data_IF_858260593884
#
_entry.id   IF_858260593884
#
_cell.length_a   1.000
_cell.length_b   1.000
_cell.length_c   1.000
_cell.angle_alpha   90.00
_cell.angle_beta   90.00
_cell.angle_gamma   90.00
#
_symmetry.space_group_name_H-M   'P 1'
#
loop_
_entity.id
_entity.type
_entity.pdbx_description
1 polymer ?
#
# COMPACT_ATOMS: atom_id res chain seq x y z
N UNK A 1 -2.40 5.10 -14.12
CA UNK A 1 -3.33 6.10 -12.83
C UNK A 1 -3.24 5.36 -12.15
N UNK A 2 -2.95 6.20 -10.66
CA UNK A 2 -2.82 5.53 -9.44
C UNK A 2 -4.35 5.02 -8.92
N UNK A 3 -4.82 4.21 -8.61
CA UNK A 3 -6.42 3.20 -8.52
C UNK A 3 -6.40 3.01 -6.54
N UNK A 4 -7.48 2.67 -6.82
CA UNK A 4 -8.05 2.01 -5.43
C UNK A 4 -7.55 0.60 -6.01
N UNK A 5 -6.66 0.02 -4.89
CA UNK A 5 -6.14 -2.06 -4.86
C UNK A 5 -7.98 -2.75 -4.67
N UNK A 6 -9.21 -2.40 -4.20
CA UNK A 6 -10.36 -2.77 -3.93
C UNK A 6 -10.66 -3.30 -5.52
N UNK A 7 -11.13 -2.59 -6.75
CA UNK A 7 -11.86 -3.10 -8.34
C UNK A 7 -10.32 -3.80 -8.61
N UNK A 8 -9.10 -4.02 -8.26
CA UNK A 8 -8.18 -4.70 -9.06
C UNK A 8 -8.51 -6.08 -8.02
N UNK A 9 -8.10 -5.98 -7.10
CA UNK A 9 -8.70 -7.21 -5.94
C UNK A 9 -9.80 -8.24 -6.04
N UNK A 10 -10.83 -7.16 -6.23
CA UNK A 10 -12.02 -8.20 -6.92
C UNK A 10 -12.08 -9.12 -7.80
N UNK A 11 -11.55 -8.06 -9.25
CA UNK A 11 -11.54 -8.91 -10.36
C UNK A 11 -10.41 -9.88 -10.35
N UNK A 12 -9.16 -9.76 -9.43
CA UNK A 12 -8.41 -11.11 -9.31
C UNK A 12 -9.04 -12.12 -8.42
N UNK A 13 -9.76 -11.88 -7.57
CA UNK A 13 -10.53 -13.08 -7.09
C UNK A 13 -11.53 -13.76 -7.89
N UNK A 14 -12.03 -12.87 -8.37
CA UNK A 14 -13.16 -13.39 -9.78
C UNK A 14 -12.45 -14.08 -11.15
N UNK A 15 -11.04 -13.61 -10.98
CA UNK A 15 -10.61 -14.25 -12.48
C UNK A 15 -9.61 -15.73 -12.12
N UNK A 16 -9.90 -15.87 -10.89
CA UNK A 16 -8.80 -16.76 -9.95
C UNK A 16 -7.69 -16.88 -10.35
N UNK A 17 -6.84 -15.16 -10.08
CA UNK A 17 -5.45 -14.95 -10.09
C UNK A 17 -5.43 -13.89 -9.29
N UNK A 18 -3.63 -13.82 -8.84
CA UNK A 18 -2.83 -12.67 -7.76
C UNK A 18 -2.55 -11.96 -8.57
N UNK A 19 -2.94 -10.54 -7.64
CA UNK A 19 -2.19 -8.77 -7.68
C UNK A 19 -0.66 -9.05 -7.45
N UNK A 20 0.31 -9.44 -7.96
CA UNK A 20 1.93 -8.90 -7.38
C UNK A 20 1.96 -7.90 -6.86
N UNK A 21 2.28 -7.78 -5.13
CA UNK A 21 2.74 -6.47 -4.44
C UNK A 21 4.37 -6.76 -4.29
N UNK A 22 5.20 -5.25 -4.81
CA UNK A 22 6.30 -5.19 -5.17
C UNK A 22 6.94 -4.25 -4.19
N UNK A 23 8.10 -4.46 -3.24
CA UNK A 23 8.78 -3.13 -2.64
C UNK A 23 9.18 -2.24 -3.42
N UNK A 24 9.23 -1.03 -3.21
CA UNK A 24 9.88 -0.14 -3.52
C UNK A 24 11.11 0.80 -2.87
N UNK A 25 12.58 1.00 -2.90
CA UNK A 25 12.37 1.64 -2.00
C UNK A 25 13.36 2.63 -2.89
N UNK A 26 13.38 2.50 -4.21
CA UNK A 26 14.39 4.17 -5.07
C UNK A 26 13.45 4.10 -6.09
N UNK A 27 13.49 4.93 -7.11
CA UNK A 27 13.42 5.72 -8.71
C UNK A 27 13.61 4.11 -9.75
N UNK A 28 14.89 3.39 -9.02
CA UNK A 28 15.29 2.14 -10.21
C UNK A 28 14.38 0.98 -10.06
N UNK A 29 14.21 0.76 -9.14
CA UNK A 29 13.34 -0.50 -8.89
C UNK A 29 11.51 0.15 -9.06
N UNK A 30 11.24 1.42 -9.12
CA UNK A 30 10.08 1.31 -9.22
C UNK A 30 9.80 1.53 -10.65
N UNK A 31 10.32 2.01 -11.51
CA UNK A 31 10.79 1.88 -12.65
C UNK A 31 10.85 0.89 -13.76
N UNK A 32 11.48 -0.51 -13.08
CA UNK A 32 11.64 -1.50 -13.39
C UNK A 32 10.10 -2.28 -13.37
N UNK A 33 9.79 -2.35 -11.84
CA UNK A 33 7.94 -2.45 -11.54
C UNK A 33 7.34 -2.39 -12.67
N UNK A 34 7.17 -0.87 -12.56
CA UNK A 34 5.93 -0.19 -13.56
C UNK A 34 6.09 -0.61 -15.34
N UNK A 35 7.65 -0.47 -15.62
CA UNK A 35 8.02 -1.17 -17.04
C UNK A 35 7.59 -2.98 -17.18
N UNK A 36 7.81 -3.07 -16.33
CA UNK A 36 7.60 -4.90 -16.22
C UNK A 36 6.31 -4.93 -16.48
N UNK A 37 5.38 -4.75 -15.32
CA UNK A 37 3.99 -4.62 -15.26
C UNK A 37 3.30 -4.14 -16.66
N UNK A 38 3.31 -3.02 -17.53
CA UNK A 38 3.18 -2.61 -18.77
C UNK A 38 3.43 -3.61 -19.83
N UNK A 39 4.79 -3.88 -19.31
CA UNK A 39 4.82 -4.96 -20.60
C UNK A 39 4.19 -5.99 -20.74
N UNK A 40 3.78 -6.41 -19.37
CA UNK A 40 3.00 -7.76 -19.26
C UNK A 40 1.33 -7.92 -19.43
N UNK A 41 1.15 -6.54 -19.29
CA UNK A 41 -0.52 -6.11 -19.05
C UNK A 41 -1.32 -6.50 -17.79
N UNK A 42 -0.28 -6.00 -16.80
CA UNK A 42 -0.68 -6.90 -15.52
C UNK A 42 -1.00 -5.46 -14.17
N UNK A 43 -2.13 -6.04 -13.57
CA UNK A 43 -1.75 -4.88 -12.68
C UNK A 43 -0.83 -4.89 -11.33
N UNK A 44 -0.45 -4.16 -10.74
CA UNK A 44 0.32 -4.17 -9.84
C UNK A 44 0.28 -3.38 -8.57
N UNK A 45 0.99 -3.60 -7.73
CA UNK A 45 0.53 -3.21 -6.16
C UNK A 45 2.29 -2.45 -5.99
N UNK A 46 2.42 -1.32 -5.80
CA UNK A 46 3.86 -0.90 -5.45
C UNK A 46 3.65 -0.40 -3.70
N UNK A 47 4.38 -1.56 -2.87
CA UNK A 47 4.82 -1.84 -1.54
C UNK A 47 6.04 -0.65 -0.91
N UNK A 48 5.23 0.10 0.13
CA UNK A 48 6.07 1.10 0.37
C UNK A 48 6.24 0.83 2.66
N UNK A 49 7.54 0.51 3.18
CA UNK A 49 7.20 0.02 4.23
C UNK A 49 7.75 1.52 4.63
N UNK A 50 7.45 1.89 6.03
CA UNK A 50 7.76 3.18 6.62
C UNK A 50 9.04 3.68 6.27
N UNK A 51 10.15 2.44 6.77
CA UNK A 51 11.67 2.76 6.54
C UNK A 51 11.82 3.31 5.10
N UNK A 52 11.15 2.78 3.71
CA UNK A 52 11.32 3.22 2.45
C UNK A 52 11.56 4.31 2.19
N UNK A 53 9.59 4.80 2.78
CA UNK A 53 9.04 6.09 3.13
C UNK A 53 10.00 6.92 3.65
N UNK A 54 11.02 6.93 4.57
CA UNK A 54 11.84 7.88 4.86
C UNK A 54 12.87 8.30 4.40
N UNK A 55 13.30 6.85 4.11
CA UNK A 55 14.74 6.62 2.97
C UNK A 55 14.91 7.51 1.45
N UNK A 56 13.16 7.42 1.07
CA UNK A 56 13.21 8.30 0.36
C UNK A 56 12.45 9.61 0.20
N UNK A 57 12.67 10.16 1.54
CA UNK A 57 12.29 11.70 2.15
C UNK A 57 10.95 12.27 2.24
N UNK A 58 10.34 10.97 2.59
CA UNK A 58 9.10 11.15 2.76
C UNK A 58 7.74 10.76 2.15
N UNK A 59 6.59 10.21 2.54
CA UNK A 59 5.66 10.07 1.47
C UNK A 59 5.11 10.82 0.63
N UNK A 60 4.94 12.05 0.92
CA UNK A 60 4.63 12.92 -0.39
C UNK A 60 5.47 12.73 -1.58
N UNK A 61 7.29 12.43 -1.47
CA UNK A 61 7.88 12.72 -2.57
C UNK A 61 7.71 11.15 -3.15
N UNK A 62 7.29 10.03 -2.42
CA UNK A 62 7.24 8.94 -2.82
C UNK A 62 5.87 8.86 -4.07
N UNK A 63 4.77 9.46 -3.55
CA UNK A 63 3.65 10.22 -4.33
C UNK A 63 3.78 10.53 -5.28
N UNK A 64 4.82 12.15 -5.41
CA UNK A 64 5.09 12.29 -6.63
C UNK A 64 5.81 11.59 -7.19
N UNK A 65 6.94 10.69 -6.90
CA UNK A 65 8.10 9.84 -7.70
C UNK A 65 6.83 8.90 -8.43
N UNK A 66 5.54 8.18 -7.91
CA UNK A 66 5.14 6.92 -8.75
C UNK A 66 4.14 7.43 -9.34
N UNK A 67 3.67 8.89 -9.30
CA UNK A 67 2.99 9.81 -10.52
C UNK A 67 3.34 10.41 -11.40
N UNK A 68 4.53 10.69 -11.26
CA UNK A 68 5.37 11.54 -12.31
C UNK A 68 5.96 10.09 -13.46
N UNK A 69 6.27 9.09 -12.64
CA UNK A 69 6.81 8.32 -13.70
C UNK A 69 5.24 7.50 -14.53
N UNK A 70 4.27 7.27 -14.06
CA UNK A 70 2.99 6.66 -14.66
C UNK A 70 2.87 7.00 -15.28
N UNK A 71 2.66 8.77 -15.75
CA UNK A 71 2.78 9.79 -16.61
C UNK A 71 3.52 9.59 -17.79
N UNK A 72 4.85 9.98 -17.06
CA UNK A 72 6.13 9.73 -18.09
C UNK A 72 5.83 8.42 -19.03
N UNK A 73 6.36 7.45 -18.34
CA UNK A 73 6.35 6.26 -18.93
C UNK A 73 4.95 5.57 -19.91
N UNK A 74 3.79 6.28 -19.60
CA UNK A 74 2.59 5.63 -20.53
C UNK A 74 1.80 4.79 -19.53
N UNK A 75 2.16 4.70 -18.20
CA UNK A 75 1.73 3.48 -18.23
C UNK A 75 -0.16 3.47 -17.40
N UNK A 76 -0.60 2.44 -18.64
CA UNK A 76 -2.47 2.10 -18.17
C UNK A 76 -2.57 0.99 -17.62
N UNK A 77 -1.56 0.00 -17.27
CA UNK A 77 -2.49 -0.51 -16.75
C UNK A 77 -2.45 -0.28 -14.68
N UNK A 78 -3.55 -0.76 -13.55
CA UNK A 78 -3.94 -0.61 -12.65
C UNK A 78 -2.70 -0.67 -11.74
N UNK A 79 -2.25 0.78 -11.22
CA UNK A 79 -1.16 0.32 -9.87
C UNK A 79 -1.79 1.02 -9.11
N UNK A 80 -1.61 0.31 -8.01
CA UNK A 80 -1.66 0.82 -6.46
C UNK A 80 -0.95 0.85 -5.29
N UNK A 81 -0.86 2.26 -4.91
CA UNK A 81 0.62 2.11 -4.30
C UNK A 81 0.09 2.26 -2.64
N UNK A 82 0.94 1.36 -1.81
CA UNK A 82 0.24 0.61 -0.45
C UNK A 82 1.15 0.82 0.13
N UNK A 83 0.90 0.86 1.34
CA UNK A 83 1.61 1.42 2.76
C UNK A 83 1.50 -0.50 3.48
N UNK A 84 2.78 -0.62 3.45
CA UNK A 84 2.74 -2.25 4.30
C UNK A 84 3.30 -2.01 5.39
N UNK A 85 2.56 -2.65 6.12
CA UNK A 85 2.84 -3.00 7.67
C UNK A 85 3.28 -1.16 8.59
N UNK A 86 1.86 -0.36 8.24
CA UNK A 86 2.45 0.84 9.07
C UNK A 86 1.80 0.84 10.49
N UNK A 87 2.23 1.97 11.12
CA UNK A 87 1.98 2.36 12.29
C UNK A 87 0.21 3.32 12.09
N UNK A 88 -0.16 3.72 13.44
CA UNK A 88 -1.36 4.04 13.40
C UNK A 88 -1.14 5.62 12.39
N UNK A 89 0.04 6.45 13.49
CA UNK A 89 0.24 7.78 12.73
C UNK A 89 0.66 7.49 10.85
N UNK A 90 1.62 6.42 10.87
CA UNK A 90 2.04 6.10 9.30
C UNK A 90 0.64 6.32 8.12
N UNK A 91 -0.34 5.57 8.82
CA UNK A 91 -1.20 5.22 8.15
C UNK A 91 -1.74 6.53 7.71
N UNK A 92 -2.32 7.43 8.81
CA UNK A 92 -3.01 8.85 8.55
C UNK A 92 -1.99 9.55 7.93
N UNK A 93 -0.47 10.00 7.86
CA UNK A 93 0.35 10.53 6.79
C UNK A 93 0.31 10.03 5.57
N UNK A 94 0.12 8.45 4.95
CA UNK A 94 0.06 8.17 3.64
C UNK A 94 -1.30 9.10 3.36
N UNK A 95 -2.19 8.22 3.68
CA UNK A 95 -3.74 8.86 3.48
C UNK A 95 -4.24 10.21 2.85
N UNK A 96 -3.20 11.04 3.58
CA UNK A 96 -2.53 12.54 3.55
C UNK A 96 -1.98 13.05 2.33
N UNK A 97 -0.85 11.76 2.15
CA UNK A 97 -0.13 11.93 0.98
C UNK A 97 -1.19 11.60 -0.25
N UNK A 98 -1.79 10.87 -0.57
CA UNK A 98 -2.42 10.18 -1.50
C UNK A 98 -1.89 8.86 -1.88
N UNK A 99 -1.78 7.92 -0.65
CA UNK A 99 -1.40 6.33 -1.26
C UNK A 99 -3.10 6.08 -1.27
N UNK A 100 -3.10 4.94 -2.03
CA UNK A 100 -4.60 4.05 -2.28
C UNK A 100 -4.81 3.13 -1.79
N UNK A 101 -3.62 2.80 -1.28
CA UNK A 101 -3.86 1.52 -0.27
C UNK A 101 -3.14 1.52 0.98
N UNK A 102 -3.68 1.23 2.22
CA UNK A 102 -2.57 0.83 3.44
C UNK A 102 -3.20 -0.58 4.46
N UNK A 103 -2.00 -0.60 4.78
CA UNK A 103 -2.16 -1.52 5.86
C UNK A 103 -1.66 -1.10 7.37
N UNK A 104 -2.83 -1.51 8.65
CA UNK A 104 -2.33 -1.21 9.92
C UNK A 104 -1.93 -2.16 10.22
N UNK A 105 -1.13 -2.31 11.21
CA UNK A 105 -0.20 -3.31 12.07
C UNK A 105 -0.50 -2.87 13.10
N UNK A 106 -1.40 -3.56 13.64
CA UNK A 106 -1.42 -3.17 15.04
C UNK A 106 -1.48 -4.32 16.11
N UNK A 107 -0.74 -5.74 15.23
CA UNK A 107 -0.41 -6.89 15.75
C UNK A 107 0.14 -6.95 17.07
N UNK A 108 1.08 -5.87 17.60
CA UNK A 108 1.82 -5.32 18.93
C UNK A 108 0.64 -4.96 20.08
N UNK A 109 -0.51 -4.12 19.30
CA UNK A 109 -1.63 -3.97 20.58
C UNK A 109 -2.27 -5.28 21.04
N UNK A 110 -2.98 -5.38 22.23
CA UNK A 110 -4.23 -5.90 22.48
C UNK A 110 -5.35 -5.75 21.59
N UNK A 111 -5.71 -7.16 21.89
CA UNK A 111 -6.57 -7.29 20.22
C UNK A 111 -8.16 -6.13 20.21
N UNK A 112 -8.33 -5.86 21.80
CA UNK A 112 -9.16 -4.98 21.85
C UNK A 112 -8.79 -3.31 21.40
N UNK A 113 -8.09 -3.34 21.83
CA UNK A 113 -7.29 -1.76 21.36
C UNK A 113 -7.10 -1.62 19.79
N UNK A 114 -6.39 -3.02 19.40
CA UNK A 114 -6.26 -3.04 17.95
C UNK A 114 -7.50 -2.54 17.09
N UNK A 115 -8.33 -3.52 17.78
CA UNK A 115 -9.85 -3.38 17.25
C UNK A 115 -10.65 -1.51 17.13
N UNK A 116 -10.06 -1.10 18.02
CA UNK A 116 -10.72 0.38 18.44
C UNK A 116 -9.85 1.49 17.48
N UNK A 117 -8.51 0.80 17.61
CA UNK A 117 -7.34 2.30 16.73
C UNK A 117 -8.07 1.95 15.08
N UNK A 118 -8.62 0.65 14.80
CA UNK A 118 -9.04 0.34 13.61
C UNK A 118 -10.56 1.34 13.18
N UNK A 119 -11.52 0.78 13.87
CA UNK A 119 -13.07 0.71 14.14
C UNK A 119 -13.06 2.83 13.89
N UNK A 120 -12.63 3.18 14.83
CA UNK A 120 -12.99 4.80 15.33
C UNK A 120 -11.71 6.21 14.60
N UNK A 121 -11.40 5.96 14.04
CA UNK A 121 -10.44 6.74 13.43
C UNK A 121 -9.61 6.62 12.05
N UNK A 122 -9.42 5.05 11.49
CA UNK A 122 -9.18 4.87 10.66
C UNK A 122 -9.86 4.91 9.46
N UNK A 123 -11.10 4.03 9.87
CA UNK A 123 -12.12 4.21 9.21
C UNK A 123 -12.83 5.60 8.26
N UNK A 124 -12.79 5.97 9.81
CA UNK A 124 -13.60 7.46 9.93
C UNK A 124 -12.78 8.65 8.78
N UNK A 125 -11.48 8.58 8.80
CA UNK A 125 -10.00 9.55 8.26
C UNK A 125 -10.16 8.54 6.49
N UNK A 126 -10.84 7.29 6.80
CA UNK A 126 -10.58 6.82 5.25
C UNK A 126 -11.96 7.19 4.37
N UNK A 127 -13.39 7.07 5.28
CA UNK A 127 -14.45 7.88 4.66
C UNK A 127 -14.89 8.72 3.82
N UNK A 128 -13.92 9.48 3.29
CA UNK A 128 -13.68 11.01 2.81
C UNK A 128 -12.10 10.79 1.58
N UNK A 129 -11.38 9.53 1.32
CA UNK A 129 -10.76 9.06 0.68
C UNK A 129 -11.04 7.58 -0.25
N UNK A 130 -10.72 7.70 -1.58
CA UNK A 130 -10.62 6.65 -1.96
C UNK A 130 -9.53 5.60 -1.93
N UNK A 131 -9.09 5.22 -0.21
CA UNK A 131 -8.16 4.48 0.20
C UNK A 131 -8.76 3.13 0.18
N UNK A 132 -8.21 1.94 -0.02
CA UNK A 132 -8.23 0.74 0.70
C UNK A 132 -7.70 0.21 1.90
N UNK A 133 -7.93 -0.30 3.04
CA UNK A 133 -7.74 -0.32 4.42
C UNK A 133 -7.54 -1.64 4.08
N UNK A 134 -6.32 -2.26 4.56
CA UNK A 134 -6.04 -3.66 5.11
C UNK A 134 -5.76 -3.61 6.64
N UNK A 135 -5.76 -4.86 7.61
CA UNK A 135 -6.07 -4.85 8.90
C UNK A 135 -5.04 -6.00 9.36
N UNK A 136 -4.15 -6.16 9.72
CA UNK A 136 -3.54 -7.05 10.69
C UNK A 136 -3.65 -7.13 12.18
N UNK A 137 -4.29 -8.60 12.85
CA UNK A 137 -4.92 -8.19 14.00
C UNK A 137 -3.95 -9.40 14.79
N UNK A 138 -3.08 -9.80 14.47
CA UNK A 138 -2.07 -10.60 15.15
C UNK A 138 -0.59 -11.13 14.53
N UNK A 139 0.42 -11.05 15.33
CA UNK A 139 1.72 -11.52 14.86
C UNK A 139 1.52 -12.59 14.10
N UNK A 140 2.73 -13.06 13.10
CA UNK A 140 2.61 -13.91 12.17
C UNK A 140 3.11 -15.20 12.99
N UNK A 141 3.21 -15.86 12.66
CA UNK A 141 3.90 -17.41 13.44
C UNK A 141 5.67 -17.28 13.35
N UNK A 142 6.26 -16.84 12.04
CA UNK A 142 7.48 -16.55 11.69
C UNK A 142 7.94 -15.72 12.89
N UNK A 143 6.97 -14.97 13.85
CA UNK A 143 7.63 -13.64 14.57
C UNK A 143 7.73 -14.00 16.03
N UNK A 144 6.40 -15.08 15.96
CA UNK A 144 6.74 -15.80 17.24
C UNK A 144 7.46 -16.82 18.24
N UNK A 145 8.68 -16.90 17.49
CA UNK A 145 9.58 -18.27 17.70
C UNK A 145 11.08 -16.97 17.82
N UNK A 146 10.87 -15.96 17.85
CA UNK A 146 11.99 -14.86 18.06
C UNK A 146 12.02 -13.91 19.11
N UNK A 147 11.19 -14.40 19.99
CA UNK A 147 11.12 -13.60 21.20
C UNK A 147 11.46 -14.93 22.69
#
# INVERSE_FOLDING_TARGET
MLVNASEMLKKAKEGHYAVGQFNINNLEWTKAILLTAQENNSPVILGVSEGAGKYMAGYKTVVGMVKGMIEELNITVPVALHLDHGSYEGCLKCVEAGFTSIMFDGSHYPIEENVEKNKKSLLKSLLSTECLLRQKLALSAARKTAL
#
